data_IF_760691676835
#
_entry.id   IF_760691676835
#
_cell.length_a   1.000
_cell.length_b   1.000
_cell.length_c   1.000
_cell.angle_alpha   90.00
_cell.angle_beta   90.00
_cell.angle_gamma   90.00
#
_symmetry.space_group_name_H-M   'P 1'
#
loop_
_entity.id
_entity.type
_entity.pdbx_description
1 polymer ?
#
# COMPACT_ATOMS: atom_id res chain seq x y z
N UNK A 1 -18.13 2.39 8.89
CA UNK A 1 -17.74 3.41 8.55
C UNK A 1 -15.70 2.70 8.97
N UNK A 2 -15.76 2.61 9.91
CA UNK A 2 -14.40 2.16 10.47
C UNK A 2 -13.82 0.66 9.51
N UNK A 3 -14.68 -0.28 9.36
CA UNK A 3 -14.63 -1.32 8.98
C UNK A 3 -14.29 -1.88 7.19
N UNK A 4 -14.61 -0.69 6.64
CA UNK A 4 -14.50 -0.26 5.43
C UNK A 4 -13.02 -0.16 4.86
N UNK A 5 -13.09 1.11 5.78
CA UNK A 5 -11.33 1.51 5.31
C UNK A 5 -10.18 0.47 6.13
N UNK A 6 -10.60 -0.31 6.82
CA UNK A 6 -10.04 -1.41 7.72
C UNK A 6 -9.50 -2.32 6.57
N UNK A 7 -10.30 -2.62 5.79
CA UNK A 7 -11.00 -3.42 4.78
C UNK A 7 -9.99 -3.18 3.28
N UNK A 8 -9.78 -1.98 2.68
CA UNK A 8 -9.14 -1.42 2.09
C UNK A 8 -7.48 -1.51 2.06
N UNK A 9 -7.25 -1.22 3.33
CA UNK A 9 -6.03 -1.27 4.01
C UNK A 9 -5.15 -2.17 4.12
N UNK A 10 -6.62 -3.65 4.94
CA UNK A 10 -6.15 -5.25 4.16
C UNK A 10 -5.44 -5.47 3.33
N UNK A 11 -6.14 -5.18 1.97
CA UNK A 11 -6.31 -5.42 0.84
C UNK A 11 -5.17 -4.77 0.34
N UNK A 12 -4.43 -3.66 0.52
CA UNK A 12 -3.31 -3.26 0.21
C UNK A 12 -1.90 -3.76 0.51
N UNK A 13 -1.84 -4.33 2.24
CA UNK A 13 -1.09 -4.96 2.48
C UNK A 13 -0.80 -6.07 1.86
N UNK A 14 -2.04 -6.90 1.45
CA UNK A 14 -1.92 -7.98 0.85
C UNK A 14 -1.43 -8.22 -0.48
N UNK A 15 -1.73 -6.99 -1.26
CA UNK A 15 -0.87 -6.37 -2.57
C UNK A 15 0.55 -6.15 -2.70
N UNK A 16 0.81 -5.49 -1.04
CA UNK A 16 2.52 -5.09 -0.72
C UNK A 16 3.31 -6.21 -0.66
N UNK A 17 2.75 -7.30 0.28
CA UNK A 17 3.35 -8.54 0.44
C UNK A 17 3.39 -9.42 -0.56
N UNK A 18 2.81 -9.31 -1.59
CA UNK A 18 2.78 -10.14 -2.85
C UNK A 18 3.81 -9.41 -3.57
N UNK A 19 3.98 -7.96 -3.96
CA UNK A 19 4.55 -7.35 -4.86
C UNK A 19 6.21 -7.90 -3.98
N UNK A 20 6.49 -7.52 -2.62
CA UNK A 20 7.64 -8.05 -1.95
C UNK A 20 8.07 -9.98 -2.31
N UNK A 21 7.76 -10.44 -2.48
CA UNK A 21 7.66 -11.52 -2.97
C UNK A 21 8.19 -11.51 -4.17
N UNK A 22 7.31 -10.97 -4.98
CA UNK A 22 7.27 -10.97 -6.66
C UNK A 22 8.42 -10.65 -6.61
N UNK A 23 9.50 -9.48 -6.01
CA UNK A 23 10.63 -8.68 -6.01
C UNK A 23 12.26 -9.45 -5.45
N UNK A 24 11.92 -10.45 -4.93
CA UNK A 24 12.89 -11.13 -3.72
C UNK A 24 13.25 -10.85 -2.86
N UNK A 25 12.26 -10.03 -2.25
CA UNK A 25 12.14 -8.88 -1.11
C UNK A 25 12.40 -9.81 0.26
N UNK A 26 13.01 -10.31 1.32
CA UNK A 26 12.50 -10.79 2.37
C UNK A 26 11.10 -10.39 3.56
N UNK A 27 10.77 -11.24 4.31
CA UNK A 27 9.30 -10.00 5.29
C UNK A 27 10.39 -9.14 6.08
N UNK A 28 11.63 -9.56 6.54
CA UNK A 28 12.45 -8.51 7.34
C UNK A 28 12.69 -7.11 6.27
N UNK A 29 12.79 -7.30 5.30
CA UNK A 29 13.24 -6.20 4.74
C UNK A 29 12.41 -4.54 5.13
N UNK A 30 13.22 -3.77 5.41
CA UNK A 30 12.72 -2.14 4.94
C UNK A 30 12.24 -1.94 4.03
N UNK A 31 11.36 -0.86 3.55
CA UNK A 31 10.92 -0.57 2.01
C UNK A 31 10.67 1.04 2.24
N UNK A 32 10.44 1.61 1.43
CA UNK A 32 9.59 2.99 0.81
C UNK A 32 8.65 2.29 -0.05
N UNK A 33 7.23 3.09 0.22
CA UNK A 33 6.49 2.63 -0.36
C UNK A 33 5.67 4.04 -1.40
N UNK A 34 5.17 4.07 -2.43
CA UNK A 34 5.24 5.57 -3.30
C UNK A 34 3.88 4.14 -3.95
N UNK A 35 2.33 5.40 -3.44
CA UNK A 35 0.60 4.82 -3.35
C UNK A 35 -0.06 6.06 -4.29
N UNK A 36 -0.63 5.39 -5.80
CA UNK A 36 -1.42 6.46 -6.39
C UNK A 36 -2.54 5.77 -5.67
N UNK A 37 -3.28 6.66 -5.03
CA UNK A 37 -4.71 6.63 -4.89
C UNK A 37 -6.01 7.41 -5.00
N UNK A 38 -7.31 7.25 -5.76
CA UNK A 38 -8.19 7.69 -5.48
C UNK A 38 -8.46 8.43 -4.14
N UNK A 39 -8.75 9.71 -4.03
CA UNK A 39 -9.25 10.45 -3.00
C UNK A 39 -10.02 9.76 -1.77
N UNK A 40 -11.11 9.10 -1.88
CA UNK A 40 -12.04 8.32 -1.07
C UNK A 40 -10.93 6.98 -0.23
N UNK A 41 -9.95 5.78 -1.16
CA UNK A 41 -9.09 5.25 -0.62
C UNK A 41 -7.85 6.12 0.04
N UNK A 42 -7.54 7.08 -0.78
CA UNK A 42 -6.30 7.73 -0.04
C UNK A 42 -6.76 8.19 1.67
N UNK A 43 -8.32 8.67 1.85
CA UNK A 43 -8.40 8.85 3.18
C UNK A 43 -8.61 7.71 4.15
N UNK A 44 -9.22 6.72 3.49
CA UNK A 44 -8.82 5.26 4.15
C UNK A 44 -7.54 4.61 4.86
N UNK A 45 -6.85 4.79 3.70
CA UNK A 45 -5.60 4.33 3.80
C UNK A 45 -4.91 5.37 5.12
N UNK A 46 -4.51 6.15 4.96
CA UNK A 46 -4.21 7.25 5.87
C UNK A 46 -5.27 7.33 7.15
N UNK A 47 -5.88 7.04 7.70
CA UNK A 47 -6.91 6.91 8.88
C UNK A 47 -6.03 5.62 9.38
N UNK A 48 -5.68 4.52 8.47
CA UNK A 48 -5.14 2.88 8.87
C UNK A 48 -3.41 2.90 8.57
N UNK A 49 -3.10 4.14 8.29
CA UNK A 49 -1.06 4.51 7.88
C UNK A 49 -0.29 3.29 9.17
N UNK A 50 -0.91 3.48 9.98
CA UNK A 50 0.15 2.66 11.44
C UNK A 50 0.01 1.15 11.12
N UNK A 51 -1.08 1.17 10.66
CA UNK A 51 -1.67 -0.50 10.39
C UNK A 51 -0.64 -1.23 9.19
N UNK A 52 -1.05 -0.72 8.47
CA UNK A 52 -0.32 -0.36 6.86
C UNK A 52 1.41 -0.42 6.64
N UNK A 53 2.08 0.26 7.62
CA UNK A 53 3.93 0.82 7.73
C UNK A 53 3.55 -0.56 8.58
N UNK A 54 3.08 -0.87 9.60
CA UNK A 54 3.70 -1.72 10.53
C UNK A 54 3.85 -3.06 9.98
N UNK A 55 2.91 -3.43 9.24
CA UNK A 55 2.47 -5.04 8.24
C UNK A 55 3.09 -5.19 7.55
N UNK A 56 3.83 -4.13 6.63
CA UNK A 56 5.05 -4.15 5.71
C UNK A 56 6.04 -3.38 5.52
N UNK A 57 6.23 -3.36 7.05
CA UNK A 57 7.65 -2.43 7.11
C UNK A 57 8.02 -1.40 6.32
N UNK A 58 6.94 -0.73 6.15
CA UNK A 58 7.78 0.46 5.20
C UNK A 58 8.41 2.21 6.12
N UNK A 59 9.07 2.35 5.45
CA UNK A 59 9.79 3.54 6.55
C UNK A 59 8.92 5.08 5.69
N UNK A 60 8.73 5.37 4.59
CA UNK A 60 7.50 5.88 3.89
C UNK A 60 6.75 5.53 3.41
N UNK A 61 5.58 6.63 3.39
CA UNK A 61 4.71 6.24 2.58
C UNK A 61 3.94 7.95 1.59
N UNK A 62 4.50 7.68 0.47
CA UNK A 62 4.64 8.92 -0.19
C UNK A 62 2.97 8.85 -1.37
N UNK A 63 2.60 9.64 -1.46
CA UNK A 63 1.29 9.52 -2.06
C UNK A 63 1.36 10.24 -3.23
N UNK A 64 1.56 9.84 -4.38
CA UNK A 64 1.64 10.79 -5.92
C UNK A 64 0.39 10.46 -6.49
N UNK A 65 0.40 11.26 -7.62
CA UNK A 65 -0.92 11.45 -8.55
C UNK A 65 -0.48 10.48 -9.58
N UNK A 66 0.90 10.45 -10.36
CA UNK A 66 1.06 9.41 -11.50
C UNK A 66 1.44 7.99 -10.92
N UNK A 67 0.71 7.23 -12.16
CA UNK A 67 0.57 5.93 -11.91
C UNK A 67 1.83 4.91 -11.68
N UNK A 68 1.87 4.00 -10.80
CA UNK A 68 2.72 3.76 -10.13
C UNK A 68 3.39 1.67 -10.93
N UNK A 69 4.44 1.28 -10.86
CA UNK A 69 4.76 0.09 -11.19
C UNK A 69 3.84 -1.24 -11.11
N UNK A 70 3.56 -1.26 -9.94
CA UNK A 70 2.55 -2.12 -9.63
C UNK A 70 0.77 -1.74 -9.74
N UNK A 71 0.20 -2.25 -10.63
CA UNK A 71 -1.70 -1.65 -10.52
C UNK A 71 -2.29 -2.64 -9.28
N UNK A 72 -3.07 -2.40 -8.94
CA UNK A 72 -4.04 -3.19 -8.09
C UNK A 72 -5.80 -2.64 -7.99
N UNK A 73 -6.31 -3.39 -7.72
CA UNK A 73 -7.49 -2.85 -7.21
C UNK A 73 -8.37 -2.91 -5.61
N UNK A 74 -8.85 -1.84 -5.23
CA UNK A 74 -8.96 -1.30 -3.85
C UNK A 74 -10.48 -1.45 -4.17
N UNK A 75 -11.24 -2.28 -3.65
CA UNK A 75 -12.62 -1.75 -3.73
C UNK A 75 -13.06 -1.45 -4.60
N UNK A 76 -12.68 -2.07 -5.59
CA UNK A 76 -13.29 -1.86 -7.14
C UNK A 76 -13.13 -0.67 -7.66
N UNK A 77 -11.89 0.08 -6.90
CA UNK A 77 -11.16 1.32 -7.34
C UNK A 77 -9.56 0.99 -8.06
N UNK A 78 -9.48 1.62 -9.49
CA UNK A 78 -8.29 1.36 -9.58
C UNK A 78 -6.86 2.11 -8.81
N UNK A 79 -5.99 1.48 -8.50
CA UNK A 79 -5.04 1.69 -7.68
C UNK A 79 -3.57 1.50 -8.01
N UNK A 80 -2.20 2.02 -7.57
CA UNK A 80 -1.31 1.24 -8.16
C UNK A 80 -0.27 1.70 -7.15
N UNK A 81 0.82 1.32 -6.99
CA UNK A 81 1.83 1.39 -5.96
C UNK A 81 3.14 0.81 -6.47
N UNK A 82 4.53 1.49 -5.71
CA UNK A 82 6.02 0.74 -6.23
C UNK A 82 6.56 0.53 -4.50
N UNK A 83 7.09 -0.51 -4.87
CA UNK A 83 8.12 -0.75 -3.79
C UNK A 83 9.50 -0.01 -3.94
N UNK A 84 10.34 0.15 -2.66
CA UNK A 84 11.94 -0.01 -3.09
C UNK A 84 12.71 -0.64 -1.61
N UNK A 85 13.58 -1.25 -1.61
CA UNK A 85 14.32 -1.21 -0.31
C UNK A 85 14.65 -0.20 0.34
N UNK A 86 14.81 0.03 0.87
CA UNK A 86 14.84 1.08 1.97
C UNK A 86 16.21 1.15 2.52
#
# INVERSE_FOLDING_TARGET
PELHAEGVTRDLVRAVQQARRDAGLEVTDRISLALQLPADQRAMVEANQAHLTGAVLATSVDYVDEPQATATTLDGAAASFAIARA
#
